data_IF_117321677436
#
_entry.id   IF_117321677436
#
_cell.length_a   1.000
_cell.length_b   1.000
_cell.length_c   1.000
_cell.angle_alpha   90.00
_cell.angle_beta   90.00
_cell.angle_gamma   90.00
#
_symmetry.space_group_name_H-M   'P 1'
#
loop_
_entity.id
_entity.type
_entity.pdbx_description
1 polymer ?
#
# COMPACT_ATOMS: atom_id res chain seq x y z
N UNK A 1 -18.95 -20.92 -20.10
CA UNK A 1 -17.81 -20.56 -20.66
C UNK A 1 -17.78 -19.88 -22.23
N UNK A 2 -19.33 -20.33 -23.28
CA UNK A 2 -19.05 -19.31 -24.31
C UNK A 2 -19.96 -17.48 -23.62
N UNK A 3 -20.62 -17.73 -22.60
CA UNK A 3 -21.29 -16.37 -22.35
C UNK A 3 -20.49 -15.84 -22.07
N UNK A 4 -19.40 -16.08 -21.05
CA UNK A 4 -18.22 -15.47 -20.09
C UNK A 4 -17.33 -14.49 -21.78
N UNK A 5 -17.05 -15.99 -22.44
CA UNK A 5 -16.33 -15.22 -23.80
C UNK A 5 -16.59 -14.05 -24.76
N UNK A 6 -18.33 -14.48 -24.82
CA UNK A 6 -18.96 -13.13 -25.20
C UNK A 6 -18.29 -11.79 -24.70
N UNK A 7 -18.76 -11.85 -23.17
CA UNK A 7 -18.33 -10.35 -22.23
C UNK A 7 -16.90 -10.06 -22.58
N UNK A 8 -16.01 -11.25 -22.78
CA UNK A 8 -14.77 -10.75 -22.90
C UNK A 8 -14.50 -9.78 -24.44
N UNK A 9 -15.16 -10.56 -25.63
CA UNK A 9 -15.00 -9.82 -26.58
C UNK A 9 -15.99 -8.81 -26.80
N UNK A 10 -16.41 -7.72 -25.94
CA UNK A 10 -17.63 -7.04 -26.11
C UNK A 10 -16.86 -5.53 -25.11
N UNK A 11 -16.01 -6.45 -23.74
CA UNK A 11 -15.06 -5.25 -23.35
C UNK A 11 -13.81 -5.14 -23.60
N UNK A 12 -13.37 -6.33 -24.13
CA UNK A 12 -12.16 -5.92 -25.08
C UNK A 12 -12.00 -6.97 -26.45
N UNK A 13 -12.51 -5.80 -27.44
CA UNK A 13 -12.72 -6.40 -28.73
C UNK A 13 -11.42 -7.03 -29.71
N UNK A 14 -9.80 -6.42 -29.03
CA UNK A 14 -8.64 -6.74 -29.85
C UNK A 14 -8.07 -7.62 -29.30
N UNK A 15 -8.55 -8.17 -27.99
CA UNK A 15 -8.56 -9.43 -27.09
C UNK A 15 -8.79 -10.76 -27.54
N UNK A 16 -9.81 -11.01 -28.34
CA UNK A 16 -10.37 -11.88 -28.29
C UNK A 16 -10.59 -12.15 -30.49
N UNK A 17 -9.41 -12.94 -30.76
CA UNK A 17 -9.87 -13.00 -32.01
C UNK A 17 -10.93 -14.17 -32.59
N UNK A 18 -12.02 -14.52 -31.87
CA UNK A 18 -12.95 -15.65 -31.85
C UNK A 18 -14.54 -14.81 -32.81
N UNK A 19 -14.86 -15.14 -33.78
CA UNK A 19 -16.13 -15.48 -34.42
C UNK A 19 -16.88 -16.43 -33.91
N UNK A 20 -17.70 -15.44 -32.90
CA UNK A 20 -18.92 -16.49 -32.38
C UNK A 20 -20.06 -16.67 -33.25
N UNK A 21 -20.48 -16.47 -34.43
CA UNK A 21 -21.07 -16.54 -35.27
C UNK A 21 -20.50 -17.57 -36.24
N UNK A 22 -19.90 -18.57 -36.14
CA UNK A 22 -19.71 -20.11 -36.75
C UNK A 22 -19.57 -20.92 -35.50
N UNK A 23 -19.93 -20.76 -34.17
CA UNK A 23 -19.47 -21.91 -33.30
C UNK A 23 -20.77 -22.33 -33.15
N UNK A 24 -21.72 -23.23 -33.46
CA UNK A 24 -22.74 -24.10 -32.78
C UNK A 24 -22.05 -25.74 -32.51
N UNK A 25 -21.28 -25.93 -31.87
CA UNK A 25 -20.65 -26.93 -31.32
C UNK A 25 -22.38 -28.10 -31.75
N UNK A 26 -22.18 -29.07 -32.39
CA UNK A 26 -23.13 -30.20 -32.56
C UNK A 26 -22.35 -31.19 -31.30
N UNK A 27 -23.31 -31.58 -30.33
CA UNK A 27 -22.88 -32.64 -29.56
C UNK A 27 -22.04 -33.58 -29.93
N UNK A 28 -22.28 -33.77 -31.03
CA UNK A 28 -21.50 -35.54 -31.37
C UNK A 28 -20.09 -35.31 -32.15
N UNK A 29 -19.61 -33.94 -32.27
CA UNK A 29 -18.65 -34.01 -33.16
C UNK A 29 -17.19 -34.03 -32.12
N UNK A 30 -16.75 -34.90 -32.57
CA UNK A 30 -14.92 -35.03 -32.04
C UNK A 30 -14.22 -33.70 -32.12
N UNK A 31 -14.51 -32.96 -31.36
CA UNK A 31 -13.57 -31.10 -31.07
C UNK A 31 -12.24 -31.69 -31.13
N UNK A 32 -11.90 -30.93 -32.22
CA UNK A 32 -10.17 -30.92 -32.24
C UNK A 32 -9.93 -30.03 -31.10
N UNK A 33 -9.20 -30.53 -30.40
CA UNK A 33 -8.64 -29.73 -29.11
C UNK A 33 -7.81 -28.85 -29.47
N UNK A 34 -6.94 -29.36 -30.24
CA UNK A 34 -5.70 -28.56 -30.66
C UNK A 34 -5.69 -27.05 -31.00
N UNK A 35 -6.57 -26.61 -31.62
CA UNK A 35 -7.27 -25.12 -32.16
C UNK A 35 -7.75 -24.46 -30.55
N UNK A 36 -8.41 -25.02 -29.64
CA UNK A 36 -9.04 -24.73 -28.54
C UNK A 36 -7.81 -24.05 -27.80
N UNK A 37 -6.77 -25.23 -27.45
CA UNK A 37 -5.68 -25.31 -26.79
C UNK A 37 -4.73 -23.95 -26.95
N UNK A 38 -4.27 -24.15 -28.29
CA UNK A 38 -3.88 -22.54 -29.43
C UNK A 38 -4.47 -21.74 -28.76
N UNK A 39 -5.23 -21.57 -28.73
CA UNK A 39 -6.05 -20.18 -28.64
C UNK A 39 -6.26 -19.81 -27.12
N UNK A 40 -6.27 -20.54 -26.30
CA UNK A 40 -6.48 -20.63 -24.72
C UNK A 40 -4.98 -19.80 -24.39
N UNK A 41 -4.13 -20.72 -25.00
CA UNK A 41 -2.23 -20.12 -24.85
C UNK A 41 -2.24 -18.91 -25.33
N UNK A 42 -3.12 -18.41 -26.47
CA UNK A 42 -2.57 -17.25 -26.71
C UNK A 42 -3.29 -15.94 -26.22
N UNK A 43 -5.03 -16.12 -25.62
CA UNK A 43 -5.43 -15.14 -24.20
C UNK A 43 -4.47 -15.07 -23.51
N UNK A 44 -3.97 -16.45 -22.52
CA UNK A 44 -3.08 -16.17 -21.46
C UNK A 44 -2.04 -15.68 -21.71
N UNK A 45 -1.06 -15.79 -22.72
CA UNK A 45 -0.04 -15.35 -23.24
C UNK A 45 -0.35 -14.04 -23.25
N UNK A 46 -1.78 -13.06 -23.96
CA UNK A 46 -1.93 -12.07 -23.80
C UNK A 46 -2.32 -11.03 -23.04
N UNK A 47 -3.08 -12.35 -21.61
CA UNK A 47 -3.25 -11.58 -20.72
C UNK A 47 -1.79 -11.48 -19.71
N UNK A 48 -1.09 -12.13 -19.77
CA UNK A 48 0.23 -12.35 -19.27
C UNK A 48 0.98 -11.10 -19.87
N UNK A 49 0.83 -10.86 -20.86
CA UNK A 49 1.45 -9.30 -21.20
C UNK A 49 0.87 -8.48 -21.02
N UNK A 50 0.03 -8.46 -20.87
CA UNK A 50 -1.07 -7.45 -20.27
C UNK A 50 -0.66 -6.74 -18.89
N UNK A 51 -0.60 -8.24 -18.09
CA UNK A 51 -0.35 -8.14 -16.23
C UNK A 51 1.52 -7.56 -16.38
N UNK A 52 1.90 -7.74 -17.37
CA UNK A 52 3.50 -7.29 -17.07
C UNK A 52 3.46 -6.09 -17.75
N UNK A 53 2.99 -5.95 -18.39
CA UNK A 53 3.16 -4.35 -19.43
C UNK A 53 2.63 -3.31 -17.50
N UNK A 54 3.98 -2.58 -17.31
CA UNK A 54 3.07 -1.90 -16.10
C UNK A 54 2.50 -1.02 -16.66
N UNK A 55 0.87 -1.34 -16.50
CA UNK A 55 -0.19 -0.42 -16.68
C UNK A 55 0.55 0.93 -16.35
N UNK A 56 0.33 2.26 -17.51
CA UNK A 56 0.46 3.41 -17.16
C UNK A 56 -0.74 3.99 -15.96
N UNK A 57 -0.43 2.99 -14.86
CA UNK A 57 -0.45 4.01 -13.57
C UNK A 57 -0.12 5.31 -13.93
N UNK A 58 -1.14 6.17 -13.11
CA UNK A 58 -0.18 7.32 -13.08
C UNK A 58 0.86 7.29 -12.25
N UNK A 59 2.56 7.59 -12.65
CA UNK A 59 3.12 8.07 -11.69
C UNK A 59 2.97 8.25 -10.05
N UNK A 60 2.02 8.03 -9.56
CA UNK A 60 1.76 9.17 -7.95
C UNK A 60 3.69 9.32 -8.35
N UNK A 61 3.28 10.76 -7.61
CA UNK A 61 4.17 12.25 -7.64
C UNK A 61 5.51 11.17 -7.00
N UNK A 62 6.77 10.87 -7.47
CA UNK A 62 7.51 10.23 -7.21
C UNK A 62 7.91 11.20 -5.77
N UNK A 63 8.18 10.61 -4.11
CA UNK A 63 8.72 11.40 -3.33
C UNK A 63 9.90 11.20 -2.95
N UNK A 64 10.70 11.96 -2.73
CA UNK A 64 11.59 12.38 -2.08
C UNK A 64 12.02 11.97 -0.56
N UNK A 65 12.91 11.31 0.13
CA UNK A 65 13.03 11.09 1.70
C UNK A 65 14.72 11.77 1.67
N UNK A 66 15.04 12.89 1.78
CA UNK A 66 16.25 13.87 1.79
C UNK A 66 16.45 13.93 3.25
N UNK A 67 15.47 14.49 3.63
CA UNK A 67 15.54 14.68 4.86
C UNK A 67 15.92 13.55 5.72
N UNK A 68 15.45 12.62 5.63
CA UNK A 68 16.30 10.78 6.53
C UNK A 68 17.70 11.13 6.63
N UNK A 69 18.22 11.08 7.64
CA UNK A 69 19.75 10.88 8.07
C UNK A 69 20.26 9.58 7.93
N UNK A 70 19.65 8.91 8.55
CA UNK A 70 19.66 7.31 8.79
C UNK A 70 19.38 5.93 7.41
N UNK A 71 20.70 6.39 6.26
CA UNK A 71 20.47 6.13 5.23
C UNK A 71 19.66 4.54 5.16
N UNK A 72 19.96 3.37 6.23
CA UNK A 72 19.10 2.31 6.36
C UNK A 72 17.88 2.64 6.28
N UNK A 73 17.38 3.35 6.86
CA UNK A 73 15.96 4.19 7.55
C UNK A 73 15.30 4.45 6.43
N UNK A 74 16.09 5.25 5.54
CA UNK A 74 16.18 5.53 3.98
C UNK A 74 15.19 4.71 3.21
N UNK A 75 16.62 3.92 3.49
CA UNK A 75 15.99 2.90 2.33
C UNK A 75 14.88 1.93 2.22
N UNK A 76 14.52 1.89 3.49
CA UNK A 76 13.09 1.07 3.94
C UNK A 76 11.92 2.10 3.84
N UNK A 77 12.01 3.08 4.01
CA UNK A 77 11.03 4.32 3.40
C UNK A 77 10.86 4.06 2.19
N UNK A 78 11.51 4.38 1.04
CA UNK A 78 11.64 4.30 0.22
C UNK A 78 11.12 3.29 -0.38
N UNK A 79 11.35 2.18 -0.44
CA UNK A 79 10.90 0.92 -0.41
C UNK A 79 9.45 0.39 -0.39
N UNK A 80 9.55 1.05 1.13
CA UNK A 80 7.69 0.91 1.91
C UNK A 80 7.27 2.19 0.57
N UNK A 81 7.55 3.20 0.39
CA UNK A 81 6.54 3.90 -0.55
C UNK A 81 5.94 3.32 -1.49
N UNK A 82 7.05 2.70 -1.92
CA UNK A 82 6.97 2.51 -3.44
C UNK A 82 5.66 1.31 -3.71
N UNK A 83 6.00 0.20 -2.28
CA UNK A 83 5.25 -0.86 -1.93
C UNK A 83 3.59 -0.87 -1.67
N UNK A 84 3.59 0.90 -0.99
CA UNK A 84 2.05 1.52 -0.64
C UNK A 84 1.47 1.25 -1.68
N UNK A 85 2.26 2.17 -2.91
CA UNK A 85 1.39 2.54 -4.56
C UNK A 85 0.89 1.44 -4.83
N UNK A 86 2.07 0.52 -5.01
CA UNK A 86 1.34 -1.03 -5.47
C UNK A 86 0.50 -1.44 -4.96
N UNK A 87 0.05 -1.86 -3.54
CA UNK A 87 -0.81 -2.59 -2.85
C UNK A 87 -1.98 -1.63 -2.48
N UNK A 88 -1.82 -0.47 -2.95
CA UNK A 88 -3.35 0.86 -3.04
C UNK A 88 -3.67 0.57 -4.65
N UNK A 89 -2.92 0.17 -5.48
CA UNK A 89 -3.88 0.20 -6.79
C UNK A 89 -4.27 -1.26 -6.69
N UNK A 90 -3.15 -1.92 -6.23
CA UNK A 90 -4.35 -3.32 -6.05
C UNK A 90 -5.33 -3.60 -4.71
N UNK A 91 -5.72 -2.75 -4.09
CA UNK A 91 -6.70 -2.53 -3.55
C UNK A 91 -6.44 -3.53 -2.33
N UNK A 92 -5.19 -3.67 -1.71
CA UNK A 92 -4.90 -4.34 -0.60
C UNK A 92 -4.83 -3.24 0.50
N UNK A 93 -6.47 -2.56 0.84
CA UNK A 93 -5.81 -2.22 2.00
C UNK A 93 -5.02 -1.91 3.54
N UNK A 94 -5.21 -3.71 4.02
CA UNK A 94 -4.79 -3.27 5.22
C UNK A 94 -3.35 -3.74 4.91
N UNK A 95 -2.78 -3.75 3.67
CA UNK A 95 -1.07 -3.51 3.47
C UNK A 95 -1.34 -2.65 3.40
N UNK A 96 -1.79 -1.45 2.90
CA UNK A 96 -1.42 -0.37 2.48
C UNK A 96 -1.28 0.74 4.14
N UNK A 97 -2.31 0.23 4.68
CA UNK A 97 -2.14 0.70 5.98
C UNK A 97 -0.96 0.27 6.85
N UNK A 98 -0.67 -0.74 7.45
CA UNK A 98 0.23 -0.99 8.43
C UNK A 98 1.83 -0.91 7.72
N UNK A 99 1.59 -0.81 6.20
CA UNK A 99 3.57 -0.07 5.51
C UNK A 99 3.36 1.41 5.68
N UNK A 100 2.18 2.40 5.54
CA UNK A 100 1.74 3.54 5.94
C UNK A 100 2.74 3.78 7.70
N UNK A 101 1.67 2.94 8.51
CA UNK A 101 2.36 3.12 9.76
C UNK A 101 3.40 2.94 10.31
N UNK A 102 4.07 1.91 9.62
CA UNK A 102 5.50 1.62 9.57
C UNK A 102 6.11 2.50 8.57
N UNK A 103 6.19 3.53 7.84
CA UNK A 103 6.99 4.32 6.93
C UNK A 103 6.96 5.20 8.18
N UNK A 104 5.62 5.54 8.89
CA UNK A 104 5.81 7.13 9.77
C UNK A 104 6.57 6.59 10.97
N UNK A 105 6.37 5.66 11.41
CA UNK A 105 7.45 5.28 12.57
C UNK A 105 8.81 5.16 12.24
N UNK A 106 9.09 4.78 11.24
CA UNK A 106 10.57 4.74 10.86
C UNK A 106 11.16 6.26 10.52
N UNK A 107 10.35 7.35 9.91
CA UNK A 107 10.43 8.64 9.89
C UNK A 107 10.62 9.62 11.20
N UNK A 108 9.43 8.95 11.99
CA UNK A 108 9.68 9.55 13.11
C UNK A 108 10.72 9.26 14.03
N UNK A 109 11.34 7.98 14.27
CA UNK A 109 12.66 7.28 15.02
C UNK A 109 13.65 8.34 14.42
N UNK A 110 13.91 8.41 13.22
CA UNK A 110 14.71 9.14 12.70
C UNK A 110 14.96 10.83 13.18
N UNK A 111 13.90 11.27 12.92
CA UNK A 111 14.12 12.64 13.40
C UNK A 111 13.89 12.49 14.98
N UNK A 112 13.42 12.09 15.99
CA UNK A 112 13.87 11.63 16.84
C UNK A 112 15.29 11.37 17.68
N UNK A 113 15.96 10.68 17.18
CA UNK A 113 17.31 10.23 17.13
C UNK A 113 18.41 11.36 16.76
N UNK A 114 17.67 12.42 15.77
CA UNK A 114 18.91 13.21 15.48
C UNK A 114 18.44 14.02 16.66
N UNK A 115 17.40 14.43 16.98
CA UNK A 115 16.86 15.41 18.66
C UNK A 115 16.92 14.49 19.62
N UNK A 116 18.00 13.46 19.98
CA UNK A 116 18.14 12.69 20.94
C UNK A 116 17.90 13.50 22.51
N UNK A 117 18.80 13.87 22.57
CA UNK A 117 18.64 14.80 24.15
C UNK A 117 16.89 15.70 24.00
N UNK A 118 16.78 16.49 23.26
CA UNK A 118 15.43 16.94 24.03
C UNK A 118 14.44 15.67 23.64
N UNK A 119 14.29 15.11 22.40
CA UNK A 119 13.35 13.89 22.52
C UNK A 119 13.27 12.90 24.52
N UNK A 120 14.56 12.44 25.01
CA UNK A 120 14.58 11.86 25.98
C UNK A 120 13.95 12.84 27.19
N UNK A 121 13.86 14.44 26.93
CA UNK A 121 13.93 14.76 27.68
C UNK A 121 12.36 15.28 27.91
N UNK A 122 11.50 14.97 27.07
CA UNK A 122 10.44 15.44 26.65
C UNK A 122 9.53 14.69 27.87
N UNK A 123 8.42 15.24 28.10
CA UNK A 123 7.21 14.86 29.08
C UNK A 123 6.78 13.56 28.72
N UNK A 124 5.87 13.23 27.58
CA UNK A 124 5.15 11.99 27.00
C UNK A 124 6.43 11.10 26.61
N UNK A 125 7.78 11.10 26.79
CA UNK A 125 9.00 10.70 26.84
C UNK A 125 8.86 8.90 27.51
N UNK A 126 8.78 7.96 26.67
CA UNK A 126 8.45 6.77 27.64
C UNK A 126 9.51 6.87 28.88
N UNK A 127 9.65 5.42 29.90
CA UNK A 127 10.70 5.00 30.63
C UNK A 127 11.52 4.52 30.02
N UNK A 128 12.88 4.83 29.72
CA UNK A 128 14.01 4.03 28.44
C UNK A 128 14.93 5.02 27.85
N UNK A 129 15.83 4.50 27.81
CA UNK A 129 17.04 4.97 26.49
C UNK A 129 17.05 4.41 25.24
N UNK A 130 16.44 4.15 24.80
CA UNK A 130 16.47 3.57 23.39
C UNK A 130 15.01 4.05 22.31
N UNK A 131 15.22 5.23 21.93
CA UNK A 131 13.85 5.60 20.88
C UNK A 131 13.63 4.14 20.21
N UNK A 132 14.58 3.85 19.71
CA UNK A 132 14.27 2.61 18.20
C UNK A 132 13.35 1.67 19.67
N UNK A 133 12.97 1.52 20.65
CA UNK A 133 11.97 0.18 20.58
C UNK A 133 10.57 1.49 21.39
N UNK A 134 10.85 2.86 21.13
CA UNK A 134 8.95 3.48 21.37
C UNK A 134 8.57 2.98 20.67
N UNK A 135 6.91 2.86 21.04
CA UNK A 135 5.76 2.51 19.61
C UNK A 135 5.55 4.09 19.31
N UNK A 136 4.57 3.72 17.97
CA UNK A 136 4.55 4.86 16.76
C UNK A 136 3.49 5.80 17.87
N UNK A 137 2.87 5.86 18.82
CA UNK A 137 2.18 6.63 20.25
C UNK A 137 3.12 7.33 20.57
N UNK A 138 4.14 6.80 21.23
CA UNK A 138 5.12 7.44 21.95
C UNK A 138 6.12 8.18 21.26
N UNK A 139 6.16 7.69 20.14
CA UNK A 139 6.98 8.85 18.73
C UNK A 139 6.06 9.66 18.41
N UNK A 140 5.22 9.98 18.38
CA UNK A 140 4.02 11.05 17.68
C UNK A 140 3.89 12.03 18.90
N UNK A 141 3.71 11.28 19.73
CA UNK A 141 3.42 12.37 21.15
C UNK A 141 4.65 13.33 21.19
N UNK A 142 6.10 12.69 21.56
CA UNK A 142 7.18 13.33 21.83
C UNK A 142 7.16 14.41 20.54
N UNK A 143 7.42 14.02 19.32
CA UNK A 143 7.63 14.74 18.43
C UNK A 143 6.89 15.58 18.01
N UNK A 144 5.14 16.30 18.72
CA UNK A 144 4.29 16.70 18.78
C UNK A 144 4.33 17.91 19.87
N UNK A 145 4.82 17.15 21.10
CA UNK A 145 5.55 17.80 22.11
C UNK A 145 6.37 18.92 21.81
N UNK A 146 7.41 18.30 21.07
CA UNK A 146 8.83 19.00 20.60
C UNK A 146 8.65 19.93 19.80
N UNK A 147 7.31 20.10 18.60
CA UNK A 147 6.74 20.64 18.22
C UNK A 147 7.64 20.65 16.48
N UNK A 148 8.20 19.55 16.28
CA UNK A 148 8.56 18.74 15.09
C UNK A 148 8.10 18.38 14.23
N UNK A 149 6.69 18.18 13.89
CA UNK A 149 5.63 17.80 13.86
C UNK A 149 4.27 18.82 13.85
N UNK A 150 3.19 19.08 13.30
CA UNK A 150 2.67 19.64 13.20
C UNK A 150 1.51 19.34 14.23
N UNK A 151 0.69 20.06 15.13
CA UNK A 151 -0.34 19.53 16.10
C UNK A 151 -1.13 18.26 15.34
N UNK A 152 -2.40 18.94 14.10
CA UNK A 152 -2.35 17.77 13.21
C UNK A 152 -2.63 16.44 13.37
N UNK A 153 -0.86 15.91 13.35
CA UNK A 153 -0.48 14.97 13.06
C UNK A 153 -1.27 14.16 14.27
N UNK A 154 -1.00 14.10 15.36
CA UNK A 154 -1.80 13.61 16.86
C UNK A 154 -2.93 13.37 16.35
N UNK A 155 -4.31 14.18 16.13
CA UNK A 155 -5.14 13.93 16.04
C UNK A 155 -5.38 12.88 14.59
N UNK A 156 -4.78 12.69 13.54
CA UNK A 156 -5.04 12.26 12.66
C UNK A 156 -4.08 10.62 12.72
N UNK A 157 -3.33 10.75 13.35
CA UNK A 157 -2.70 9.63 13.38
C UNK A 157 -2.75 8.26 14.51
N UNK A 158 -4.47 8.94 15.30
CA UNK A 158 -4.99 8.41 16.13
C UNK A 158 -5.24 6.88 15.70
N UNK A 159 -6.12 6.91 14.47
CA UNK A 159 -6.46 5.38 13.76
C UNK A 159 -5.31 4.84 13.76
N UNK A 160 -4.30 5.33 13.20
CA UNK A 160 -3.11 4.70 12.55
C UNK A 160 -2.24 3.76 13.60
N UNK A 161 -2.25 4.54 14.73
CA UNK A 161 -2.22 3.55 16.11
C UNK A 161 -2.99 2.13 16.45
N UNK A 162 -3.59 2.17 16.38
CA UNK A 162 -4.45 1.43 16.22
C UNK A 162 -4.10 0.28 14.82
N UNK A 163 -4.50 0.78 13.78
CA UNK A 163 -4.28 -0.12 12.66
C UNK A 163 -3.28 -0.96 12.45
N UNK A 164 -1.72 -0.11 12.59
CA UNK A 164 -0.80 -0.81 12.74
C UNK A 164 -1.07 -2.04 13.32
N UNK A 165 -1.22 -2.30 14.61
CA UNK A 165 -1.26 -3.46 15.18
C UNK A 165 -2.21 -4.59 14.66
N UNK A 166 -2.54 -4.42 13.22
CA UNK A 166 -3.04 -5.21 12.58
C UNK A 166 -2.43 -5.95 11.99
N UNK A 167 -1.38 -6.24 12.21
CA UNK A 167 -0.07 -7.29 12.20
C UNK A 167 -0.53 -8.64 12.49
N UNK A 168 -1.08 -8.26 14.06
CA UNK A 168 -1.88 -9.51 15.11
C UNK A 168 -3.40 -9.28 14.76
N UNK A 169 -3.35 -10.29 14.25
CA UNK A 169 -4.93 -11.05 13.56
C UNK A 169 -6.11 -11.16 15.34
N UNK A 170 -5.40 -11.21 16.03
CA UNK A 170 -5.89 -10.99 17.63
C UNK A 170 -7.05 -9.87 18.09
N UNK A 171 -5.98 -8.61 17.60
CA UNK A 171 -6.36 -7.30 17.36
C UNK A 171 -7.37 -7.12 16.64
N UNK A 172 -7.13 -7.27 15.45
CA UNK A 172 -8.36 -7.41 14.25
C UNK A 172 -9.96 -7.81 15.08
N UNK A 173 -10.05 -9.05 15.16
CA UNK A 173 -11.17 -9.76 16.12
C UNK A 173 -11.33 -8.81 17.49
N UNK A 174 -10.47 -8.53 18.29
CA UNK A 174 -11.17 -7.97 19.47
C UNK A 174 -11.84 -6.75 19.39
N UNK A 175 -11.40 -5.74 18.35
CA UNK A 175 -11.63 -3.94 18.21
C UNK A 175 -12.80 -4.00 16.94
N UNK A 176 -13.12 -5.56 15.82
CA UNK A 176 -13.95 -5.14 14.81
C UNK A 176 -13.58 -3.94 14.29
N UNK A 177 -12.41 -3.81 13.99
CA UNK A 177 -11.55 -2.94 12.52
C UNK A 177 -12.31 -3.45 11.87
N UNK A 178 -12.78 -2.44 11.11
CA UNK A 178 -13.14 -2.85 9.67
C UNK A 178 -11.82 -2.04 8.61
N UNK A 179 -11.46 -2.27 7.88
CA UNK A 179 -10.72 -1.35 6.80
C UNK A 179 -11.05 -1.57 5.20
N UNK A 180 -11.06 -0.49 4.23
CA UNK A 180 -11.47 -0.05 3.34
C UNK A 180 -10.78 0.73 2.64
N UNK A 181 -11.12 1.62 1.50
CA UNK A 181 -10.21 2.07 0.65
C UNK A 181 -10.25 3.59 1.27
N UNK A 182 -11.29 3.76 2.32
CA UNK A 182 -11.15 5.43 3.01
C UNK A 182 -10.32 5.29 4.00
N UNK A 183 -9.71 4.15 4.99
CA UNK A 183 -8.91 4.28 5.93
C UNK A 183 -7.65 3.91 5.64
N UNK A 184 -7.04 3.55 3.96
CA UNK A 184 -6.19 3.18 3.46
C UNK A 184 -5.48 4.95 2.92
N UNK A 185 -6.68 5.43 2.38
CA UNK A 185 -6.26 7.13 1.61
C UNK A 185 -6.59 7.77 3.34
N UNK A 186 -6.56 7.83 4.35
CA UNK A 186 -6.43 8.39 5.56
C UNK A 186 -5.06 8.24 5.95
N UNK A 187 -4.90 7.10 5.63
CA UNK A 187 -3.06 6.36 6.40
C UNK A 187 -2.43 7.22 5.09
N UNK A 188 -2.03 7.27 3.89
CA UNK A 188 -2.27 7.88 2.75
C UNK A 188 -1.17 9.26 3.28
N UNK A 189 -2.71 9.91 3.27
CA UNK A 189 -2.67 11.40 3.60
C UNK A 189 -1.94 11.83 4.85
N UNK A 190 -1.81 11.15 5.73
CA UNK A 190 -1.23 10.97 7.05
C UNK A 190 -0.25 11.11 6.70
N UNK A 191 1.10 10.20 6.14
CA UNK A 191 2.03 10.04 5.31
C UNK A 191 2.69 11.19 4.74
N UNK A 192 1.78 11.76 4.07
CA UNK A 192 2.05 12.47 2.76
C UNK A 192 1.84 13.97 4.16
N UNK A 193 1.05 14.12 4.76
CA UNK A 193 1.20 15.42 5.53
C UNK A 193 2.90 15.39 6.58
N UNK A 194 2.87 14.17 6.97
CA UNK A 194 4.49 14.07 7.75
C UNK A 194 5.60 14.58 6.78
N UNK A 195 5.51 13.68 5.74
CA UNK A 195 6.47 14.37 4.62
C UNK A 195 6.44 15.61 4.13
N UNK A 196 5.38 16.38 4.10
CA UNK A 196 5.56 17.88 3.36
C UNK A 196 5.63 18.91 4.89
N UNK A 197 5.44 18.30 6.10
CA UNK A 197 5.61 18.84 7.36
C UNK A 197 7.52 18.97 7.47
N UNK A 198 8.01 18.01 7.32
CA UNK A 198 9.47 18.09 7.03
C UNK A 198 10.32 18.40 5.93
N UNK A 199 9.88 18.18 4.99
CA UNK A 199 10.20 18.89 3.65
C UNK A 199 10.52 20.20 3.32
N UNK A 200 9.63 21.30 4.43
CA UNK A 200 9.59 22.73 4.69
C UNK A 200 10.88 23.19 5.38
#
# INVERSE_FOLDING_TARGET
MFREIALLKEEFPDLVPFDTKQGRLKADSKVNIIPVMGMLSMVLGRLQTALEEPTNVPVTEKREFEFISNSNLKAIIERDYEEIQRAFISHCWKSVIILCGGAIEAILTDLLLINKTIAMSAKSAPKGNDITRWDLSELIDVAVELKLVSAGMQKLSHPLREYRNLVHPGNEIRNELGFGAEEARIAVEVLHILHRDLTR
#
